data_IF_040322268929
#
_entry.id   IF_040322268929
#
_cell.length_a   1.000
_cell.length_b   1.000
_cell.length_c   1.000
_cell.angle_alpha   90.00
_cell.angle_beta   90.00
_cell.angle_gamma   90.00
#
_symmetry.space_group_name_H-M   'P 1'
#
loop_
_entity.id
_entity.type
_entity.pdbx_description
1 polymer ?
#
# COMPACT_ATOMS: atom_id res chain seq x y z
N UNK A 1 -1.53 -25.70 -5.41
CA UNK A 1 -1.01 -24.61 -6.98
C UNK A 1 -1.48 -23.33 -6.19
N UNK A 2 -2.66 -23.08 -5.87
CA UNK A 2 -2.52 -21.43 -5.87
C UNK A 2 -1.86 -20.73 -4.65
N UNK A 3 -1.84 -21.05 -3.79
CA UNK A 3 -0.88 -21.02 -2.19
C UNK A 3 0.61 -20.77 -2.38
N UNK A 4 1.09 -21.34 -3.47
CA UNK A 4 2.51 -21.75 -4.26
C UNK A 4 2.74 -20.47 -4.92
N UNK A 5 1.80 -19.90 -5.82
CA UNK A 5 1.60 -19.10 -6.86
C UNK A 5 1.58 -17.94 -5.70
N UNK A 6 0.78 -17.48 -5.21
CA UNK A 6 0.60 -16.40 -3.88
C UNK A 6 1.79 -16.61 -3.30
N UNK A 7 2.67 -17.30 -2.64
CA UNK A 7 3.78 -17.13 -1.77
C UNK A 7 4.93 -16.91 -2.53
N UNK A 8 5.11 -17.33 -3.86
CA UNK A 8 5.88 -16.82 -5.02
C UNK A 8 5.83 -15.05 -5.08
N UNK A 9 4.63 -14.61 -5.81
CA UNK A 9 4.19 -13.60 -5.60
C UNK A 9 4.50 -12.62 -4.17
N UNK A 10 4.39 -12.63 -3.10
CA UNK A 10 4.68 -12.22 -2.12
C UNK A 10 6.18 -12.18 -1.55
N UNK A 11 6.79 -13.40 -2.16
CA UNK A 11 8.49 -13.50 -1.57
C UNK A 11 9.35 -12.68 -2.81
N UNK A 12 8.45 -12.24 -4.31
CA UNK A 12 9.04 -11.47 -5.30
C UNK A 12 9.17 -10.31 -4.58
N UNK A 13 7.97 -9.76 -4.05
CA UNK A 13 7.43 -8.42 -4.42
C UNK A 13 9.08 -7.55 -3.21
N UNK A 14 9.56 -7.53 -2.26
CA UNK A 14 10.59 -7.04 -1.54
C UNK A 14 12.15 -6.83 -2.42
N UNK A 15 12.71 -8.38 -3.15
CA UNK A 15 13.35 -8.56 -4.02
C UNK A 15 13.87 -7.40 -5.18
N UNK A 16 12.34 -7.50 -5.67
CA UNK A 16 12.31 -6.61 -6.92
C UNK A 16 11.67 -5.39 -6.99
N UNK A 17 11.25 -5.15 -5.47
CA UNK A 17 11.67 -3.51 -4.97
C UNK A 17 12.87 -3.34 -4.61
N UNK A 18 13.79 -3.90 -3.84
CA UNK A 18 15.28 -3.41 -3.85
C UNK A 18 15.82 -3.58 -5.44
N UNK A 19 15.73 -4.69 -5.97
CA UNK A 19 16.43 -4.51 -7.19
C UNK A 19 16.05 -3.29 -8.15
N UNK A 20 14.79 -3.17 -8.62
CA UNK A 20 14.34 -1.75 -9.19
C UNK A 20 14.57 -0.34 -8.47
N UNK A 21 14.82 -0.36 -7.03
CA UNK A 21 15.42 0.85 -6.46
C UNK A 21 17.02 0.90 -6.98
N UNK A 22 17.59 0.36 -6.65
CA UNK A 22 19.55 -0.10 -7.16
C UNK A 22 19.32 -0.07 -8.18
N UNK A 23 19.14 -1.04 -9.29
CA UNK A 23 19.62 -0.56 -10.88
C UNK A 23 17.99 -0.09 -11.60
N UNK A 24 17.04 0.47 -11.41
CA UNK A 24 16.23 1.12 -12.59
C UNK A 24 15.41 1.79 -11.91
N UNK A 25 15.77 2.65 -10.88
CA UNK A 25 15.28 3.92 -9.94
C UNK A 25 13.83 4.37 -10.05
N UNK A 26 13.92 4.63 -11.55
CA UNK A 26 12.62 4.97 -12.14
C UNK A 26 11.41 4.01 -12.08
N UNK A 27 11.74 2.80 -11.83
CA UNK A 27 10.16 2.09 -11.41
C UNK A 27 9.65 2.15 -10.06
N UNK A 28 10.73 2.42 -9.35
CA UNK A 28 10.34 2.85 -7.85
C UNK A 28 9.82 4.50 -7.41
N UNK A 29 10.18 5.29 -8.68
CA UNK A 29 10.07 6.72 -8.26
C UNK A 29 8.58 7.09 -8.88
N UNK A 30 7.92 7.80 -7.51
CA UNK A 30 6.70 7.81 -7.91
C UNK A 30 6.09 9.31 -7.01
N UNK A 31 5.33 10.33 -7.86
CA UNK A 31 5.67 11.65 -7.80
C UNK A 31 6.12 12.47 -8.50
N UNK A 32 7.27 13.06 -8.74
CA UNK A 32 7.50 13.72 -9.85
C UNK A 32 8.19 13.07 -10.92
N UNK A 33 7.38 12.24 -11.65
CA UNK A 33 7.96 11.56 -12.94
C UNK A 33 7.31 12.67 -14.10
N UNK A 34 8.38 12.67 -15.22
CA UNK A 34 7.94 13.66 -16.10
C UNK A 34 7.25 13.47 -17.29
N UNK A 35 6.93 11.81 -17.44
CA UNK A 35 5.84 11.30 -18.17
C UNK A 35 4.82 10.39 -17.30
N UNK A 36 3.65 10.88 -17.30
CA UNK A 36 2.93 10.04 -16.35
C UNK A 36 0.99 9.87 -16.25
N UNK A 37 0.95 9.33 -15.56
CA UNK A 37 -0.89 9.15 -15.22
C UNK A 37 -0.92 9.94 -14.05
N UNK A 38 -2.30 10.19 -13.74
CA UNK A 38 -2.30 11.35 -12.06
C UNK A 38 -2.02 10.27 -11.10
N UNK A 39 -1.44 10.68 -9.93
CA UNK A 39 -1.59 9.73 -8.65
C UNK A 39 -2.93 9.54 -8.06
N UNK A 40 -3.68 10.94 -8.53
CA UNK A 40 -5.59 10.49 -7.84
C UNK A 40 -6.08 9.47 -8.70
N UNK A 41 -5.25 8.70 -9.68
CA UNK A 41 -5.61 7.34 -10.16
C UNK A 41 -5.53 6.43 -9.09
N UNK A 42 -4.85 6.35 -8.12
CA UNK A 42 -5.00 5.51 -6.78
C UNK A 42 -6.38 4.98 -6.49
N UNK A 43 -7.08 5.90 -6.67
CA UNK A 43 -8.29 5.75 -6.06
C UNK A 43 -8.79 4.34 -7.02
N UNK A 44 -8.61 3.85 -7.95
CA UNK A 44 -9.09 2.62 -8.72
C UNK A 44 -8.29 1.63 -7.77
N UNK A 45 -7.41 1.68 -7.19
CA UNK A 45 -6.44 0.75 -6.78
C UNK A 45 -7.48 0.02 -5.53
N UNK A 46 -8.22 1.12 -4.79
CA UNK A 46 -8.81 1.00 -3.27
C UNK A 46 -10.33 0.51 -3.68
N UNK A 47 -10.90 0.84 -5.10
CA UNK A 47 -11.98 0.46 -5.67
C UNK A 47 -12.04 -0.91 -6.26
N UNK A 48 -10.79 -1.53 -6.66
CA UNK A 48 -10.59 -2.74 -6.90
C UNK A 48 -10.87 -3.50 -5.76
N UNK A 49 -9.83 -2.92 -5.12
CA UNK A 49 -10.01 -4.05 -3.66
C UNK A 49 -11.08 -4.21 -2.94
N UNK A 50 -11.70 -3.22 -2.91
CA UNK A 50 -13.61 -3.20 -2.48
C UNK A 50 -14.35 -4.43 -3.33
N UNK A 51 -14.40 -4.00 -4.58
CA UNK A 51 -15.25 -5.15 -5.46
C UNK A 51 -14.75 -6.56 -4.82
N UNK A 52 -13.03 -6.30 -5.22
CA UNK A 52 -12.96 -7.80 -5.05
C UNK A 52 -13.06 -8.81 -3.51
N UNK A 53 -13.45 -7.73 -2.72
CA UNK A 53 -13.37 -8.10 -1.10
C UNK A 53 -15.10 -8.28 -1.20
N UNK A 54 -15.81 -8.16 -1.86
CA UNK A 54 -17.48 -7.76 -1.96
C UNK A 54 -17.47 -9.61 -3.59
N UNK A 55 -17.05 -9.31 -3.93
CA UNK A 55 -16.99 -11.04 -4.48
C UNK A 55 -16.28 -11.97 -4.30
N UNK A 56 -14.98 -11.89 -3.50
CA UNK A 56 -14.41 -12.82 -2.57
C UNK A 56 -14.73 -12.68 -1.45
N UNK A 57 -15.74 -12.87 -0.57
CA UNK A 57 -16.12 -12.41 0.54
C UNK A 57 -15.61 -12.20 1.50
N UNK A 58 -14.62 -11.38 1.63
CA UNK A 58 -13.47 -10.54 2.76
C UNK A 58 -13.68 -10.64 3.71
N UNK A 59 -14.33 -11.84 4.66
CA UNK A 59 -15.39 -12.08 6.14
C UNK A 59 -14.19 -11.14 7.50
N UNK A 60 -13.36 -10.60 6.78
CA UNK A 60 -12.66 -9.85 8.21
C UNK A 60 -12.47 -8.39 7.75
N UNK A 61 -11.91 -7.54 8.39
CA UNK A 61 -11.94 -6.07 9.03
C UNK A 61 -11.31 -5.16 7.48
N UNK A 62 -10.32 -6.07 7.27
CA UNK A 62 -9.67 -5.44 5.85
C UNK A 62 -10.58 -4.69 5.23
N UNK A 63 -11.67 -5.14 4.53
CA UNK A 63 -12.34 -3.91 3.37
C UNK A 63 -12.35 -2.75 4.01
N UNK A 64 -12.32 -2.72 5.43
CA UNK A 64 -12.94 -0.85 5.93
C UNK A 64 -11.38 -0.11 5.91
N UNK A 65 -10.05 -0.77 5.92
CA UNK A 65 -8.81 -0.34 5.49
C UNK A 65 -9.22 0.38 3.64
N UNK A 66 -9.57 -0.64 2.91
CA UNK A 66 -9.41 -0.08 1.91
C UNK A 66 -10.95 0.91 1.64
N UNK A 67 -11.46 0.73 1.90
CA UNK A 67 -13.05 1.96 2.32
C UNK A 67 -12.71 3.30 2.20
N UNK A 68 -11.85 3.37 3.73
CA UNK A 68 -11.41 4.65 4.23
C UNK A 68 -10.30 5.06 3.35
N UNK A 69 -9.04 4.09 2.94
CA UNK A 69 -8.04 4.80 1.97
C UNK A 69 -8.91 5.62 0.58
N UNK A 70 -9.67 4.66 -0.22
CA UNK A 70 -10.86 5.35 -1.13
C UNK A 70 -11.49 6.60 -0.80
N UNK A 71 -11.63 6.56 0.01
CA UNK A 71 -12.62 7.97 0.49
C UNK A 71 -11.46 9.28 1.05
N UNK A 72 -10.27 8.80 1.53
CA UNK A 72 -9.13 9.73 1.50
C UNK A 72 -8.55 9.91 0.37
N UNK A 73 -8.35 9.31 -0.62
CA UNK A 73 -8.07 9.37 -2.07
C UNK A 73 -8.86 10.48 -2.80
N UNK A 74 -10.68 10.70 -2.43
CA UNK A 74 -11.52 12.12 -2.65
C UNK A 74 -11.06 13.23 -2.51
N UNK A 75 -10.57 12.92 -1.03
CA UNK A 75 -10.79 13.97 -0.27
C UNK A 75 -9.20 14.95 -0.20
N UNK A 76 -8.10 13.99 -0.36
CA UNK A 76 -6.71 14.02 0.02
C UNK A 76 -6.09 14.13 -1.79
N UNK A 77 -6.28 14.70 -2.42
CA UNK A 77 -5.91 14.67 -3.80
C UNK A 77 -4.54 15.00 -3.69
N UNK A 78 -3.55 14.37 -4.48
CA UNK A 78 -2.21 15.10 -5.35
C UNK A 78 -2.27 16.02 -6.12
N UNK A 79 -1.56 16.88 -6.00
CA UNK A 79 -0.22 18.28 -7.15
C UNK A 79 -0.50 17.17 -8.08
N UNK A 80 -1.28 18.42 -9.81
CA UNK A 80 -1.03 17.95 -10.92
C UNK A 80 0.33 17.07 -11.27
N UNK A 81 1.37 17.82 -10.20
CA UNK A 81 2.99 17.16 -10.66
C UNK A 81 3.45 16.35 -10.19
N UNK A 82 2.11 15.58 -9.79
CA UNK A 82 2.65 14.18 -8.85
C UNK A 82 1.91 13.22 -10.16
N UNK A 83 2.94 12.26 -10.55
CA UNK A 83 2.24 11.08 -11.81
C UNK A 83 2.90 9.80 -11.03
N UNK A 84 2.37 9.00 -11.48
CA UNK A 84 2.93 7.46 -11.76
C UNK A 84 2.53 6.97 -13.47
N UNK A 85 3.69 6.00 -12.91
CA UNK A 85 3.89 5.34 -14.37
C UNK A 85 2.42 4.06 -14.17
N UNK A 86 2.28 3.71 -15.62
CA UNK A 86 1.12 2.48 -15.78
C UNK A 86 1.58 1.03 -15.06
N UNK A 87 2.71 0.88 -15.12
CA UNK A 87 3.31 -0.17 -14.39
C UNK A 87 3.14 -0.25 -13.03
N UNK A 88 3.03 0.93 -12.27
CA UNK A 88 2.53 1.31 -10.86
C UNK A 88 0.82 1.12 -10.68
N UNK A 89 0.31 1.34 -11.54
CA UNK A 89 -1.29 1.07 -12.11
C UNK A 89 -1.59 -0.57 -11.65
N UNK A 90 -1.20 -1.60 -12.88
CA UNK A 90 -1.38 -2.65 -13.23
C UNK A 90 -0.87 -3.77 -11.69
N UNK A 91 0.79 -3.33 -11.03
CA UNK A 91 0.65 -3.82 -10.04
C UNK A 91 0.09 -3.40 -8.88
N UNK A 92 -0.32 -2.05 -8.62
CA UNK A 92 -1.39 -1.82 -7.73
C UNK A 92 -2.72 -2.96 -7.88
N UNK A 93 -3.03 -3.13 -9.02
CA UNK A 93 -4.24 -3.86 -8.76
C UNK A 93 -3.80 -5.25 -8.52
N UNK A 94 -2.52 -6.22 -9.57
CA UNK A 94 -2.20 -7.14 -8.72
C UNK A 94 -1.89 -7.35 -7.53
N UNK A 95 -1.18 -6.42 -6.75
CA UNK A 95 -1.09 -6.26 -5.29
C UNK A 95 -2.47 -6.72 -4.67
N UNK A 96 -3.72 -5.86 -4.95
CA UNK A 96 -4.83 -6.25 -4.41
C UNK A 96 -5.39 -7.85 -4.42
N UNK A 97 -5.46 -7.77 -5.56
CA UNK A 97 -6.12 -9.44 -5.97
C UNK A 97 -5.67 -10.36 -4.75
N UNK A 98 -4.26 -10.32 -5.32
CA UNK A 98 -3.69 -11.59 -3.92
C UNK A 98 -3.40 -11.02 -2.33
N UNK A 99 -3.84 -9.68 -2.06
CA UNK A 99 -3.50 -9.45 -0.49
C UNK A 99 -5.11 -9.89 -0.19
N UNK A 100 -6.32 -9.75 -0.80
CA UNK A 100 -7.63 -10.15 -0.90
C UNK A 100 -8.10 -11.46 -1.07
N UNK A 101 -7.48 -12.07 -2.00
CA UNK A 101 -7.54 -13.78 -2.22
C UNK A 101 -6.63 -14.36 -0.42
N UNK A 102 -5.38 -13.81 -0.04
CA UNK A 102 -4.82 -14.00 0.90
C UNK A 102 -5.86 -14.00 2.38
N UNK A 103 -6.14 -12.66 2.44
CA UNK A 103 -6.72 -12.61 3.81
C UNK A 103 -8.52 -12.95 3.76
N UNK A 104 -8.75 -13.49 2.85
CA UNK A 104 -10.37 -14.17 2.75
C UNK A 104 -10.88 -14.77 3.52
N UNK A 105 -9.70 -15.84 4.21
CA UNK A 105 -10.21 -16.39 5.40
C UNK A 105 -9.48 -16.36 6.21
N UNK A 106 -8.83 -15.58 6.32
CA UNK A 106 -8.42 -15.32 7.99
C UNK A 106 -9.23 -14.07 8.75
N UNK A 107 -8.72 -14.64 9.86
CA UNK A 107 -9.03 -13.59 10.92
C UNK A 107 -8.14 -12.65 11.25
N UNK A 108 -8.99 -11.05 11.20
CA UNK A 108 -8.05 -9.98 11.94
C UNK A 108 -9.17 -10.18 13.21
N UNK A 109 -8.65 -10.52 14.57
CA UNK A 109 -9.33 -10.61 15.69
C UNK A 109 -9.48 -9.50 16.77
N UNK A 110 -8.29 -8.54 16.61
CA UNK A 110 -8.45 -7.48 17.42
C UNK A 110 -9.05 -5.86 16.53
N UNK A 111 -10.15 -6.02 15.95
CA UNK A 111 -10.60 -4.86 15.78
C UNK A 111 -10.62 -3.81 15.86
N UNK A 112 -10.55 -3.08 17.42
CA UNK A 112 -9.95 -2.35 17.47
C UNK A 112 -9.03 -1.80 17.43
N UNK A 113 -7.68 -2.69 17.92
CA UNK A 113 -6.79 -2.10 17.52
C UNK A 113 -6.11 -2.07 16.24
N UNK A 114 -7.25 -2.54 15.25
CA UNK A 114 -6.88 -2.34 13.47
C UNK A 114 -7.60 -1.04 13.29
N UNK A 115 -8.83 -0.38 13.96
CA UNK A 115 -9.66 0.51 13.35
C UNK A 115 -8.70 1.89 14.30
N UNK A 116 -7.97 2.02 15.31
CA UNK A 116 -6.81 2.96 16.17
C UNK A 116 -6.06 3.18 14.88
N UNK A 117 -5.44 2.14 14.37
CA UNK A 117 -4.31 2.56 13.29
C UNK A 117 -4.67 2.70 12.19
N UNK A 118 -5.71 2.14 11.90
CA UNK A 118 -6.12 2.76 10.71
C UNK A 118 -6.80 4.58 10.94
N UNK A 119 -7.15 4.98 11.97
CA UNK A 119 -7.66 6.47 12.28
C UNK A 119 -6.24 6.96 12.41
N UNK A 120 -5.26 6.76 12.89
CA UNK A 120 -3.73 7.08 13.51
C UNK A 120 -3.52 7.50 12.17
N UNK A 121 -3.23 6.47 10.76
CA UNK A 121 -2.89 6.61 9.66
C UNK A 121 -3.52 7.66 8.77
N UNK A 122 -5.34 7.78 9.09
CA UNK A 122 -6.02 8.81 8.49
C UNK A 122 -5.64 10.60 9.05
N UNK A 123 -5.26 10.48 10.42
CA UNK A 123 -4.56 11.62 10.75
C UNK A 123 -3.00 11.55 10.54
N UNK A 124 -2.59 10.79 10.10
CA UNK A 124 -1.21 11.13 9.44
C UNK A 124 -1.72 11.81 7.92
N UNK A 125 -2.00 11.25 6.99
CA UNK A 125 -2.54 11.51 5.81
C UNK A 125 -3.37 13.35 5.98
N UNK A 126 -3.70 13.30 6.66
CA UNK A 126 -4.34 15.10 6.99
C UNK A 126 -2.89 15.89 6.95
N UNK A 127 -1.79 15.66 7.96
CA UNK A 127 -1.02 16.19 8.74
C UNK A 127 -0.16 16.37 7.27
N UNK A 128 0.08 15.55 6.76
CA UNK A 128 0.84 15.45 5.29
C UNK A 128 0.32 16.25 4.11
N UNK A 129 -1.25 15.98 4.36
CA UNK A 129 -1.90 16.51 2.99
C UNK A 129 -2.36 17.62 3.03
N UNK A 130 -2.69 18.25 4.11
CA UNK A 130 -3.72 19.45 4.48
C UNK A 130 -2.57 20.05 5.12
N UNK A 131 -1.55 20.00 5.92
CA UNK A 131 -0.79 21.23 6.97
C UNK A 131 0.44 20.79 6.76
N UNK A 132 0.59 20.00 5.53
CA UNK A 132 2.18 19.36 5.11
C UNK A 132 3.35 19.62 6.13
N UNK A 133 2.96 19.23 7.17
CA UNK A 133 3.64 18.87 7.95
C UNK A 133 3.87 17.32 8.32
N UNK A 134 5.11 16.89 9.18
CA UNK A 134 5.32 15.43 9.14
C UNK A 134 5.48 14.23 7.80
N UNK A 135 6.31 14.75 6.85
CA UNK A 135 6.02 14.39 5.51
C UNK A 135 5.93 12.81 5.41
N UNK A 136 6.70 12.16 6.93
CA UNK A 136 6.77 10.64 6.26
C UNK A 136 5.97 9.68 7.34
N UNK A 137 5.18 10.70 8.19
CA UNK A 137 4.53 9.99 9.57
C UNK A 137 3.50 8.86 8.63
N UNK A 138 3.01 9.28 7.58
CA UNK A 138 1.88 8.14 7.18
C UNK A 138 2.78 7.20 6.74
N UNK A 139 4.02 6.70 6.70
CA UNK A 139 4.52 5.54 6.54
C UNK A 139 4.65 4.84 7.41
N UNK A 140 4.95 5.31 8.51
CA UNK A 140 5.35 4.94 9.61
C UNK A 140 4.04 3.94 10.44
N UNK A 141 2.93 4.85 10.48
CA UNK A 141 1.52 4.02 10.22
C UNK A 141 1.07 3.18 9.38
N UNK A 142 1.47 3.45 8.14
CA UNK A 142 1.03 2.22 6.82
C UNK A 142 1.97 0.77 8.07
N UNK A 143 3.74 0.78 8.19
CA UNK A 143 4.13 -0.09 8.71
C UNK A 143 3.78 -0.64 10.11
N UNK A 144 3.22 0.19 10.75
CA UNK A 144 2.02 0.17 11.93
C UNK A 144 1.20 -1.20 11.62
N UNK A 145 -0.18 -0.83 10.53
CA UNK A 145 -0.68 -1.68 10.05
C UNK A 145 -0.32 -3.06 9.95
N UNK A 146 0.86 -3.05 9.20
CA UNK A 146 0.97 -4.39 7.87
C UNK A 146 1.78 -5.20 9.06
N UNK A 147 2.17 -4.17 10.09
CA UNK A 147 2.64 -5.63 11.08
C UNK A 147 1.82 -6.18 12.03
N UNK A 148 0.91 -5.05 12.44
CA UNK A 148 -0.66 -6.09 12.91
C UNK A 148 -0.94 -6.77 12.39
N UNK A 149 -1.18 -6.47 10.67
CA UNK A 149 -2.08 -7.86 10.13
C UNK A 149 -1.14 -8.89 10.18
N UNK A 150 0.54 -8.55 9.56
CA UNK A 150 1.48 -9.62 10.09
C UNK A 150 1.15 -10.83 11.52
N UNK A 151 0.99 -9.80 12.69
CA UNK A 151 0.76 -10.36 13.84
C UNK A 151 -0.28 -11.43 13.51
N UNK A 152 -1.75 -10.91 13.55
CA UNK A 152 -2.68 -11.35 13.24
C UNK A 152 -3.12 -12.70 12.93
N UNK A 153 -2.37 -13.03 12.05
CA UNK A 153 -2.15 -13.49 10.29
C UNK A 153 -1.00 -14.97 10.83
N UNK A 154 -0.46 -14.38 10.80
CA UNK A 154 1.16 -15.21 11.06
C UNK A 154 1.50 -16.36 10.40
N UNK A 155 1.45 -15.86 8.64
CA UNK A 155 1.87 -16.70 7.09
C UNK A 155 2.70 -15.84 6.64
N UNK A 156 3.43 -16.77 6.26
CA UNK A 156 5.16 -16.20 5.23
C UNK A 156 4.77 -15.28 4.40
N UNK A 157 3.35 -15.52 3.60
CA UNK A 157 2.82 -14.40 2.46
C UNK A 157 3.05 -12.94 3.40
N UNK A 158 2.18 -13.12 4.74
CA UNK A 158 1.90 -11.88 4.86
C UNK A 158 3.51 -11.51 5.89
N UNK A 159 4.70 -12.36 6.07
CA UNK A 159 5.83 -11.58 6.33
C UNK A 159 7.06 -10.87 5.04
N UNK A 160 6.48 -11.52 4.11
CA UNK A 160 7.08 -11.27 2.49
C UNK A 160 6.32 -9.79 2.40
N UNK A 161 5.53 -9.69 2.29
CA UNK A 161 4.24 -8.17 2.29
C UNK A 161 4.65 -7.49 3.37
N UNK A 162 5.10 -8.03 4.52
CA UNK A 162 5.59 -6.26 5.39
C UNK A 162 6.95 -6.30 5.12
N UNK A 163 8.10 -7.11 4.38
CA UNK A 163 9.16 -6.69 3.94
C UNK A 163 8.95 -6.06 2.81
N UNK A 164 8.27 -6.82 1.91
CA UNK A 164 7.80 -5.30 0.92
C UNK A 164 7.32 -3.53 1.19
N UNK A 165 6.82 -3.42 2.06
CA UNK A 165 5.86 -2.25 2.47
C UNK A 165 7.16 -1.57 3.24
N UNK A 166 8.39 -2.44 3.95
CA UNK A 166 9.52 -1.65 4.65
C UNK A 166 10.19 -1.17 3.37
N UNK A 167 10.45 -2.07 2.57
CA UNK A 167 11.15 -2.09 1.37
C UNK A 167 10.71 -0.85 0.58
N UNK A 168 9.47 -0.88 -0.09
CA UNK A 168 8.70 0.61 -0.11
C UNK A 168 9.04 1.43 0.10
N UNK A 169 8.31 1.41 1.43
CA UNK A 169 8.99 2.92 2.39
C UNK A 169 10.13 3.49 2.57
N UNK A 170 10.83 2.92 2.37
CA UNK A 170 12.54 3.08 2.45
C UNK A 170 12.76 3.38 1.18
N UNK A 171 12.81 2.77 0.12
CA UNK A 171 13.00 2.94 -1.26
C UNK A 171 12.21 4.90 -1.83
N UNK A 172 10.76 4.63 -1.37
CA UNK A 172 10.05 5.61 -1.20
C UNK A 172 10.56 7.10 -0.41
N UNK A 173 11.44 6.85 0.84
CA UNK A 173 11.76 7.98 1.34
C UNK A 173 13.12 8.53 0.80
N UNK A 174 13.83 7.36 0.55
CA UNK A 174 14.90 7.95 -0.56
C UNK A 174 15.18 8.37 -1.05
N UNK A 175 14.43 7.78 -2.25
CA UNK A 175 13.59 8.84 -3.83
C UNK A 175 13.12 10.43 -3.41
N UNK A 176 12.27 10.78 -2.43
CA UNK A 176 12.02 12.04 -1.84
C UNK A 176 13.25 12.67 -1.49
N UNK A 177 14.50 11.97 -0.57
CA UNK A 177 15.21 13.21 0.08
C UNK A 177 16.31 13.10 -1.14
N UNK A 178 16.26 12.51 -2.20
CA UNK A 178 17.06 12.83 -3.50
C UNK A 178 16.81 13.67 -4.49
N UNK A 179 15.17 13.69 -4.60
CA UNK A 179 14.65 14.71 -5.62
C UNK A 179 14.59 15.93 -4.92
N UNK A 180 14.58 16.43 -3.35
CA UNK A 180 14.40 17.76 -3.05
C UNK A 180 16.08 18.33 -3.36
N UNK A 181 17.11 17.68 -3.44
CA UNK A 181 18.09 18.68 -4.17
C UNK A 181 17.59 18.50 -5.63
#
# INVERSE_FOLDING_TARGET
>A
MFVLIELLYFALLPVTTILSHTFMNSLTRHGRIPKGMSKNNYQYFYIYGLILSALLPVRNIYPVHLGRRFIETKIFKYSVRSRMSPLHLIHGLVYYTFICIHLRDRAISNKAVFMLLNALQSVSHYCVFARKTFAYSHYAAEVMIYTFIYWEVRTIQMLCNLLYVLSFVFSSVRNRRVCKR
#
